data_IF_644790118177
#
_entry.id   IF_644790118177
#
_cell.length_a   1.000
_cell.length_b   1.000
_cell.length_c   1.000
_cell.angle_alpha   90.00
_cell.angle_beta   90.00
_cell.angle_gamma   90.00
#
_symmetry.space_group_name_H-M   'P 1'
#
loop_
_entity.id
_entity.type
_entity.pdbx_description
1 polymer ?
#
# COMPACT_ATOMS: atom_id res chain seq x y z
N UNK A 1 -30.55 -7.55 -6.62
CA UNK A 1 -29.21 -6.67 -6.99
C UNK A 1 -28.27 -7.94 -7.05
N UNK A 2 -27.91 -7.65 -8.47
CA UNK A 2 -26.87 -8.55 -8.54
C UNK A 2 -25.42 -7.73 -7.78
N UNK A 3 -24.94 -9.02 -6.91
CA UNK A 3 -23.97 -8.85 -6.37
C UNK A 3 -22.60 -9.47 -7.22
N UNK A 4 -22.04 -8.11 -8.09
CA UNK A 4 -20.72 -8.61 -8.48
C UNK A 4 -19.60 -8.94 -7.64
N UNK A 5 -19.03 -9.78 -7.76
CA UNK A 5 -18.01 -10.57 -7.26
C UNK A 5 -16.85 -10.08 -7.41
N UNK A 6 -16.18 -9.29 -6.11
CA UNK A 6 -15.03 -8.33 -6.28
C UNK A 6 -13.82 -9.92 -6.74
N UNK A 7 -12.88 -9.22 -7.55
CA UNK A 7 -11.35 -9.73 -7.71
C UNK A 7 -10.56 -9.00 -6.75
N UNK A 8 -9.59 -10.02 -6.12
CA UNK A 8 -9.25 -9.59 -4.99
C UNK A 8 -7.35 -10.01 -5.48
N UNK A 9 -6.75 -9.25 -5.37
CA UNK A 9 -5.06 -8.68 -5.75
C UNK A 9 -4.39 -8.52 -4.56
N UNK A 10 -3.80 -9.73 -4.28
CA UNK A 10 -2.17 -9.53 -3.63
C UNK A 10 -0.97 -9.20 -4.00
N UNK A 11 -0.67 -8.13 -3.60
CA UNK A 11 0.77 -8.07 -3.58
C UNK A 11 1.81 -8.34 -2.60
N UNK A 12 2.44 -9.19 -2.52
CA UNK A 12 3.76 -9.50 -1.67
C UNK A 12 4.72 -9.21 -2.13
N UNK A 13 5.37 -8.48 -0.86
CA UNK A 13 7.05 -7.94 -1.72
C UNK A 13 7.90 -8.48 -0.64
N UNK A 14 9.23 -8.85 -1.26
CA UNK A 14 10.55 -9.20 -0.58
C UNK A 14 11.11 -8.06 0.00
N UNK A 15 11.34 -8.19 1.23
CA UNK A 15 12.07 -7.14 1.93
C UNK A 15 12.11 -5.98 2.05
N UNK A 16 10.70 -5.59 1.64
CA UNK A 16 10.14 -4.24 1.86
C UNK A 16 9.98 -3.43 2.91
N UNK A 17 10.93 -2.40 3.77
CA UNK A 17 10.62 -1.91 4.87
C UNK A 17 9.57 -1.02 5.09
N UNK A 18 9.35 -0.91 6.46
CA UNK A 18 8.38 0.26 6.58
C UNK A 18 8.31 1.44 5.95
N UNK A 19 9.75 2.05 5.71
CA UNK A 19 10.04 3.20 5.41
C UNK A 19 10.48 3.48 3.86
N UNK A 20 10.15 2.38 3.42
CA UNK A 20 10.71 2.68 1.98
C UNK A 20 9.66 3.09 1.06
N UNK A 21 8.53 3.35 1.54
CA UNK A 21 7.01 4.05 0.88
C UNK A 21 6.82 4.96 0.75
N UNK A 22 6.51 6.42 0.59
CA UNK A 22 7.09 7.40 0.57
C UNK A 22 5.58 8.05 1.36
N UNK A 23 4.61 7.05 1.23
CA UNK A 23 3.24 7.62 2.37
C UNK A 23 3.17 7.16 3.60
N UNK A 24 4.55 5.95 3.87
CA UNK A 24 4.50 5.84 5.39
C UNK A 24 6.43 6.54 5.77
N UNK A 25 7.08 7.12 4.71
CA UNK A 25 8.00 7.92 5.30
C UNK A 25 7.96 9.24 3.86
N UNK A 26 7.74 10.10 4.46
CA UNK A 26 7.00 11.56 3.17
C UNK A 26 8.76 12.12 3.00
N UNK A 27 9.78 11.71 4.23
CA UNK A 27 11.25 12.04 3.91
C UNK A 27 11.79 10.88 2.26
N UNK A 28 11.25 9.90 2.29
CA UNK A 28 11.92 8.76 1.63
C UNK A 28 12.75 9.69 0.56
N UNK A 29 13.27 9.09 -0.19
CA UNK A 29 13.75 9.54 -1.61
C UNK A 29 13.67 8.86 -2.34
N UNK A 30 12.76 7.78 -2.30
CA UNK A 30 12.48 7.17 -3.84
C UNK A 30 11.00 7.42 -3.95
N UNK A 31 10.88 7.77 -5.23
CA UNK A 31 9.39 8.37 -5.10
C UNK A 31 8.37 7.27 -5.92
N UNK A 32 7.09 7.05 -5.10
CA UNK A 32 6.58 5.59 -5.31
C UNK A 32 4.95 5.88 -5.31
N UNK A 33 4.49 6.40 -6.63
CA UNK A 33 3.60 7.42 -7.04
C UNK A 33 2.27 6.57 -6.94
N UNK A 34 2.62 5.34 -7.04
CA UNK A 34 1.65 4.31 -7.90
C UNK A 34 1.17 3.76 -6.06
N UNK A 35 2.00 3.68 -4.76
CA UNK A 35 1.51 2.75 -3.38
C UNK A 35 0.97 4.06 -3.18
N UNK A 36 1.76 5.54 -3.51
CA UNK A 36 1.04 6.91 -2.67
C UNK A 36 -0.80 7.10 -3.00
N UNK A 37 -0.75 6.61 -4.31
CA UNK A 37 -2.34 6.39 -4.59
C UNK A 37 -3.04 5.54 -3.97
N UNK A 38 -2.50 3.93 -3.83
CA UNK A 38 -3.31 3.25 -3.27
C UNK A 38 -3.35 3.75 -1.84
N UNK A 39 -2.60 4.59 -1.20
CA UNK A 39 -2.56 4.94 0.52
C UNK A 39 -3.51 5.70 0.37
N UNK A 40 -3.75 6.91 -0.85
CA UNK A 40 -5.19 7.21 -0.63
C UNK A 40 -6.37 7.49 -0.86
N UNK A 41 -6.72 5.99 -1.41
CA UNK A 41 -7.95 5.70 -2.20
C UNK A 41 -8.36 4.30 -1.38
N UNK A 42 -7.46 4.19 -0.46
CA UNK A 42 -7.56 2.82 0.27
C UNK A 42 -7.38 3.05 1.62
N UNK A 43 -7.08 1.99 2.21
CA UNK A 43 -6.88 2.32 4.07
C UNK A 43 -5.09 2.31 4.30
N UNK A 44 -4.13 2.79 5.13
CA UNK A 44 -2.93 2.86 5.49
C UNK A 44 -3.05 2.06 7.02
N UNK A 45 -2.60 0.37 7.13
CA UNK A 45 -2.03 -0.15 8.14
C UNK A 45 -0.33 0.79 8.72
N UNK A 46 -0.90 1.47 9.82
CA UNK A 46 0.46 1.96 10.46
C UNK A 46 1.11 0.74 11.85
N UNK A 47 0.00 -0.10 12.43
CA UNK A 47 1.01 -1.05 13.09
C UNK A 47 0.49 -2.36 12.41
N UNK A 48 1.37 -2.93 11.45
CA UNK A 48 0.59 -3.77 11.06
C UNK A 48 1.76 -5.25 11.53
N UNK A 49 2.16 -6.32 11.51
CA UNK A 49 2.89 -7.66 11.61
C UNK A 49 2.98 -8.18 10.95
N UNK A 50 4.04 -9.15 10.65
CA UNK A 50 4.26 -10.34 10.11
C UNK A 50 4.00 -11.66 10.97
#
# INVERSE_FOLDING_TARGET
MMTVRPNVVVFFVDDMGYGDVQCLNPRGKIPTPNFDRLAREGTVFTDAHS
#
